data_IF_224851135921
#
_entry.id   IF_224851135921
#
_cell.length_a   1.000
_cell.length_b   1.000
_cell.length_c   1.000
_cell.angle_alpha   90.00
_cell.angle_beta   90.00
_cell.angle_gamma   90.00
#
_symmetry.space_group_name_H-M   'P 1'
#
loop_
_entity.id
_entity.type
_entity.pdbx_description
1 polymer ?
#
# COMPACT_ATOMS: atom_id res chain seq x y z
N UNK A 1 -4.42 -12.16 -7.99
CA UNK A 1 -4.80 -11.42 -7.75
C UNK A 1 -2.91 -10.14 -7.55
N UNK A 2 -2.34 -10.67 -8.15
CA UNK A 2 -0.57 -9.92 -8.06
C UNK A 2 -0.99 -8.65 -9.05
N UNK A 3 -1.76 -8.64 -9.61
CA UNK A 3 -2.01 -6.87 -10.75
C UNK A 3 -2.39 -6.01 -9.97
N UNK A 4 -2.86 -6.01 -8.99
CA UNK A 4 -3.40 -4.51 -8.63
C UNK A 4 -2.91 -3.28 -8.43
N UNK A 5 -2.14 -3.52 -7.73
CA UNK A 5 -1.54 -2.12 -7.08
C UNK A 5 -0.82 -1.53 -8.71
N UNK A 6 -0.30 -1.94 -9.50
CA UNK A 6 -0.19 -1.83 -10.96
C UNK A 6 -0.99 -1.16 -11.84
N UNK A 7 -1.99 -2.53 -11.96
CA UNK A 7 -3.46 -1.28 -12.32
C UNK A 7 -3.69 -0.69 -12.10
N UNK A 8 -3.80 -0.48 -10.68
CA UNK A 8 -4.27 0.86 -10.06
C UNK A 8 -3.17 2.37 -10.51
N UNK A 9 -2.16 1.88 -10.66
CA UNK A 9 -0.85 2.93 -10.86
C UNK A 9 -1.21 3.59 -12.61
N UNK A 10 -1.41 2.18 -13.40
CA UNK A 10 -1.71 2.66 -14.66
C UNK A 10 -2.63 3.13 -15.03
N UNK A 11 -4.20 2.60 -14.06
CA UNK A 11 -5.40 3.56 -14.34
C UNK A 11 -5.40 5.51 -14.20
N UNK A 12 -4.58 5.44 -12.75
CA UNK A 12 -4.87 6.63 -12.84
C UNK A 12 -3.77 7.47 -13.75
N UNK A 13 -2.37 6.38 -14.18
CA UNK A 13 -1.70 7.51 -15.00
C UNK A 13 -2.83 7.73 -16.19
N UNK A 14 -3.29 6.73 -16.61
CA UNK A 14 -4.04 6.75 -17.90
C UNK A 14 -5.61 8.28 -17.68
N UNK A 15 -5.79 8.23 -16.54
CA UNK A 15 -6.85 9.10 -16.18
C UNK A 15 -6.26 10.10 -16.12
N UNK A 16 -5.06 10.52 -16.02
CA UNK A 16 -4.40 12.23 -15.59
C UNK A 16 -4.24 12.20 -17.06
N UNK A 17 -3.78 11.37 -18.04
CA UNK A 17 -3.30 11.49 -19.29
C UNK A 17 -4.32 12.09 -19.81
N UNK A 18 -5.22 11.51 -19.90
CA UNK A 18 -6.97 11.90 -20.83
C UNK A 18 -7.08 13.63 -20.11
N UNK A 19 -7.52 13.67 -18.91
CA UNK A 19 -7.65 15.27 -18.26
C UNK A 19 -6.70 16.20 -19.12
N UNK A 20 -5.72 15.92 -18.90
CA UNK A 20 -4.57 16.80 -19.52
C UNK A 20 -4.45 16.64 -20.83
N UNK A 21 -4.95 15.79 -21.64
CA UNK A 21 -5.00 15.96 -23.10
C UNK A 21 -6.86 16.92 -23.78
N UNK A 22 -7.20 16.75 -22.71
CA UNK A 22 -8.66 17.15 -23.34
C UNK A 22 -9.01 18.65 -22.67
N UNK A 23 -8.10 18.39 -21.79
CA UNK A 23 -8.53 19.51 -20.37
C UNK A 23 -9.95 19.54 -20.06
N UNK A 24 -10.39 18.77 -19.74
CA UNK A 24 -11.85 18.55 -19.02
C UNK A 24 -11.86 17.58 -17.98
N UNK A 25 -12.47 17.89 -16.82
CA UNK A 25 -12.54 17.07 -15.77
C UNK A 25 -13.02 15.20 -16.63
N UNK A 26 -12.51 14.03 -16.07
CA UNK A 26 -12.98 12.73 -16.27
C UNK A 26 -13.57 12.52 -14.98
N UNK A 27 -14.60 11.65 -15.07
CA UNK A 27 -15.41 11.43 -14.29
C UNK A 27 -15.41 9.58 -14.22
N UNK A 28 -14.86 9.05 -13.19
CA UNK A 28 -14.42 7.82 -13.24
C UNK A 28 -15.11 7.04 -12.06
N UNK A 29 -16.01 5.84 -11.98
CA UNK A 29 -16.12 5.06 -10.64
C UNK A 29 -15.32 3.74 -10.86
N UNK A 30 -14.40 3.38 -9.85
CA UNK A 30 -13.38 2.16 -9.96
C UNK A 30 -13.34 1.91 -8.04
N UNK A 31 -14.14 0.71 -8.31
CA UNK A 31 -14.44 -0.53 -7.19
C UNK A 31 -12.78 -0.80 -6.65
N UNK A 32 -12.69 0.08 -5.39
CA UNK A 32 -11.31 -0.35 -4.95
C UNK A 32 -11.69 -1.72 -3.74
N UNK A 33 -10.86 -2.82 -3.93
CA UNK A 33 -11.16 -4.21 -2.99
C UNK A 33 -10.08 -4.02 -2.29
N UNK A 34 -9.67 -3.63 -0.81
CA UNK A 34 -8.73 -3.28 0.15
C UNK A 34 -9.11 -3.97 1.62
N UNK A 35 -8.62 -4.82 2.50
CA UNK A 35 -8.74 -4.39 3.60
C UNK A 35 -8.39 -3.65 4.86
N UNK A 36 -8.91 -3.69 5.98
CA UNK A 36 -8.03 -2.40 6.84
C UNK A 36 -7.52 -3.47 7.90
N UNK A 37 -6.30 -3.48 8.01
CA UNK A 37 -5.75 -4.11 8.61
C UNK A 37 -5.57 -3.89 10.30
N UNK A 38 -5.65 -2.69 10.15
CA UNK A 38 -5.67 -1.91 11.31
C UNK A 38 -7.40 -1.69 12.41
N UNK A 39 -7.21 -1.08 13.69
CA UNK A 39 -8.64 -0.86 14.14
C UNK A 39 -9.35 0.29 13.88
N UNK A 40 -10.30 0.67 13.58
CA UNK A 40 -10.82 1.54 13.55
C UNK A 40 -9.99 3.08 13.62
N UNK A 41 -10.12 3.20 14.90
CA UNK A 41 -9.46 4.51 15.83
C UNK A 41 -8.48 3.92 16.88
N UNK A 42 -7.87 4.34 17.68
CA UNK A 42 -7.24 4.48 19.11
C UNK A 42 -8.23 3.75 19.89
N UNK A 43 -9.57 4.34 19.91
CA UNK A 43 -10.42 4.02 21.09
C UNK A 43 -11.30 2.35 20.66
N UNK A 44 -11.10 1.99 19.20
CA UNK A 44 -11.68 0.59 18.66
C UNK A 44 -11.19 -0.78 19.44
N UNK A 45 -11.86 -1.93 19.74
CA UNK A 45 -11.12 -2.75 19.66
C UNK A 45 -12.05 -3.80 18.75
N UNK A 46 -11.06 -4.00 17.41
CA UNK A 46 -11.65 -4.84 16.39
C UNK A 46 -11.71 -6.13 16.76
N UNK A 47 -11.24 -6.80 17.28
CA UNK A 47 -10.84 -8.45 18.40
C UNK A 47 -12.39 -8.91 18.28
N UNK A 48 -13.30 -7.76 18.97
CA UNK A 48 -14.46 -7.87 19.54
C UNK A 48 -15.24 -8.68 18.20
N UNK A 49 -15.49 -8.51 16.96
CA UNK A 49 -16.44 -8.30 16.03
C UNK A 49 -15.31 -9.00 14.67
N UNK A 50 -13.99 -9.19 14.59
CA UNK A 50 -13.39 -9.84 13.78
C UNK A 50 -12.35 -10.79 14.24
N UNK A 51 -12.29 -12.18 13.27
CA UNK A 51 -11.45 -13.07 13.38
C UNK A 51 -9.90 -12.47 13.24
N UNK A 52 -9.01 -12.88 14.11
CA UNK A 52 -7.68 -12.79 14.43
C UNK A 52 -7.07 -13.25 12.95
N UNK A 53 -7.76 -14.55 12.59
CA UNK A 53 -6.62 -15.25 11.07
C UNK A 53 -7.14 -14.60 10.20
N UNK A 54 -8.53 -13.81 9.99
CA UNK A 54 -8.89 -13.24 8.67
C UNK A 54 -7.26 -11.80 8.64
N UNK A 55 -7.36 -11.20 9.69
CA UNK A 55 -6.23 -10.10 10.11
C UNK A 55 -4.80 -10.71 9.01
N UNK A 56 -4.96 -11.74 10.21
CA UNK A 56 -3.59 -12.39 10.12
C UNK A 56 -3.22 -12.86 7.98
N UNK A 57 -3.99 -12.92 7.67
CA UNK A 57 -3.91 -13.61 6.14
C UNK A 57 -4.20 -12.01 5.48
N UNK A 58 -4.77 -11.49 5.41
CA UNK A 58 -4.55 -9.91 4.77
C UNK A 58 -3.03 -9.21 5.17
N UNK A 59 -2.49 -9.40 6.68
CA UNK A 59 -1.20 -8.47 6.67
C UNK A 59 -0.44 -9.35 6.07
N UNK A 60 -0.02 -10.62 6.15
CA UNK A 60 0.83 -11.23 6.03
C UNK A 60 0.81 -11.87 4.14
N UNK A 61 -0.49 -11.83 3.59
CA UNK A 61 -0.18 -12.54 2.10
C UNK A 61 -0.61 -11.94 1.32
N UNK A 62 -1.37 -10.74 1.51
CA UNK A 62 -1.99 -9.76 0.73
C UNK A 62 -1.97 -8.45 1.30
N UNK A 63 -0.50 -8.49 1.34
CA UNK A 63 0.25 -6.88 1.76
C UNK A 63 0.54 -6.00 0.79
N UNK A 64 -0.26 -4.51 0.26
CA UNK A 64 0.97 -4.33 -1.05
C UNK A 64 2.47 -3.54 -0.80
N UNK A 65 2.91 -3.57 0.25
CA UNK A 65 3.92 -3.06 0.66
C UNK A 65 5.18 -4.52 0.70
N UNK A 66 4.44 -5.79 1.17
CA UNK A 66 5.52 -7.14 0.96
C UNK A 66 4.90 -7.67 -0.54
N UNK A 67 4.07 -7.14 -1.49
CA UNK A 67 4.09 -7.59 -2.82
C UNK A 67 4.60 -6.75 -3.73
N UNK A 68 5.16 -5.44 -3.41
CA UNK A 68 6.35 -4.39 -4.55
C UNK A 68 7.12 -4.58 -3.74
N UNK A 69 7.72 -5.02 -2.41
CA UNK A 69 9.51 -5.68 -2.36
C UNK A 69 9.55 -6.55 -3.00
N UNK A 70 8.84 -7.46 -2.69
CA UNK A 70 8.82 -9.45 -3.93
C UNK A 70 9.64 -8.68 -4.63
N UNK A 71 8.52 -8.01 -5.63
CA UNK A 71 8.54 -7.79 -7.33
C UNK A 71 9.71 -6.92 -7.33
N UNK A 72 10.41 -5.89 -6.58
CA UNK A 72 11.45 -4.78 -6.68
C UNK A 72 12.83 -6.21 -6.75
N UNK A 73 12.60 -6.73 -5.38
CA UNK A 73 13.89 -8.06 -5.07
C UNK A 73 13.93 -8.71 -6.54
N UNK A 74 12.85 -9.17 -6.99
CA UNK A 74 13.09 -9.46 -7.95
C UNK A 74 13.25 -9.39 -9.60
N UNK A 75 13.41 -8.39 -9.11
CA UNK A 75 13.69 -7.32 -10.10
C UNK A 75 15.59 -6.61 -10.37
N UNK A 76 16.21 -7.06 -9.10
CA UNK A 76 17.25 -6.61 -8.19
C UNK A 76 17.00 -5.41 -8.59
N UNK A 77 16.24 -4.35 -8.19
CA UNK A 77 16.00 -3.09 -7.96
C UNK A 77 16.38 -2.69 -6.21
N UNK A 78 16.14 -3.80 -5.44
CA UNK A 78 16.45 -3.62 -4.11
C UNK A 78 16.96 -5.11 -3.14
N UNK A 79 17.28 -4.95 -2.54
CA UNK A 79 18.04 -5.92 -1.51
C UNK A 79 17.39 -5.68 0.01
N UNK A 80 17.53 -6.99 0.59
CA UNK A 80 16.98 -7.27 2.20
C UNK A 80 18.29 -6.28 2.93
N UNK A 81 19.41 -6.23 2.88
CA UNK A 81 20.54 -5.16 3.49
C UNK A 81 19.88 -3.28 3.12
N UNK A 82 19.63 -3.26 2.13
CA UNK A 82 18.81 -2.18 1.59
C UNK A 82 17.36 -1.74 2.35
N UNK A 83 17.04 -2.44 2.54
CA UNK A 83 15.36 -2.37 3.37
C UNK A 83 15.88 -2.23 5.00
N UNK A 84 16.68 -3.15 5.36
CA UNK A 84 17.18 -3.03 6.48
C UNK A 84 17.85 -1.32 7.06
N UNK A 85 18.66 -1.30 6.18
CA UNK A 85 18.84 0.03 6.49
C UNK A 85 18.43 1.51 6.16
N UNK A 86 16.90 1.24 5.06
CA UNK A 86 16.31 2.27 4.89
C UNK A 86 15.10 2.68 6.25
N UNK A 87 14.76 0.79 6.63
CA UNK A 87 14.10 1.05 7.67
C UNK A 87 14.59 1.89 9.23
N UNK A 88 15.88 1.58 9.23
CA UNK A 88 16.28 2.36 10.43
C UNK A 88 16.54 3.48 10.25
N UNK A 89 17.06 4.62 8.75
CA UNK A 89 16.92 5.38 8.65
C UNK A 89 15.21 6.00 8.94
N UNK A 90 14.54 5.80 8.37
CA UNK A 90 13.02 6.14 8.44
C UNK A 90 12.74 6.63 9.52
N UNK A 91 13.11 4.97 10.39
CA UNK A 91 12.36 5.25 11.87
C UNK A 91 13.31 6.30 12.85
N UNK A 92 14.69 6.55 12.76
CA UNK A 92 15.32 8.25 13.36
C UNK A 92 14.59 9.04 12.76
N UNK A 93 14.15 9.50 11.52
CA UNK A 93 13.64 10.46 11.10
C UNK A 93 12.37 10.70 11.21
N UNK A 94 11.31 9.83 11.27
CA UNK A 94 9.95 9.48 12.21
C UNK A 94 10.27 10.29 14.25
N UNK A 95 11.47 9.53 14.36
CA UNK A 95 11.65 10.27 16.27
C UNK A 95 12.07 11.46 15.92
N UNK A 96 12.86 12.02 14.85
CA UNK A 96 13.30 13.29 15.45
C UNK A 96 11.67 14.46 14.81
N UNK A 97 11.44 14.24 13.59
CA UNK A 97 9.86 14.83 13.48
C UNK A 97 9.06 15.10 14.35
N UNK A 98 9.28 13.94 15.39
CA UNK A 98 8.27 14.06 16.54
C UNK A 98 8.37 15.11 17.63
N UNK A 99 10.02 15.37 17.84
CA UNK A 99 9.97 16.22 18.99
C UNK A 99 10.40 17.74 18.18
#
# INVERSE_FOLDING_TARGET
MNRFIITLLIFFSSIRRIATITGLPVCCILPIFNSRVGHHSTSDDSSAYRSIDEVQFWEKEDNPILRLKKYLIAKGWWSDEEEQSWLANIRKEVIIRFY
#
